data_IF_996177529675
#
_entry.id   IF_996177529675
#
_cell.length_a   1.000
_cell.length_b   1.000
_cell.length_c   1.000
_cell.angle_alpha   90.00
_cell.angle_beta   90.00
_cell.angle_gamma   90.00
#
_symmetry.space_group_name_H-M   'P 1'
#
loop_
_entity.id
_entity.type
_entity.pdbx_description
1 polymer ?
#
# COMPACT_ATOMS: atom_id res chain seq x y z
N UNK A 1 -34.94 0.47 25.60
CA UNK A 1 -36.67 0.56 24.71
C UNK A 1 -36.76 -0.13 23.79
N UNK A 2 -37.56 -0.03 23.17
CA UNK A 2 -38.14 -0.48 21.87
C UNK A 2 -38.66 0.90 20.78
N UNK A 3 -38.66 0.97 19.91
CA UNK A 3 -39.18 1.71 18.96
C UNK A 3 -39.34 0.86 17.77
N UNK A 4 -40.60 1.73 17.04
CA UNK A 4 -41.11 0.32 16.00
C UNK A 4 -41.21 1.42 14.56
N UNK A 5 -41.35 0.39 13.92
CA UNK A 5 -40.98 0.57 12.00
C UNK A 5 -42.01 1.83 11.76
N UNK A 6 -41.99 3.08 11.24
CA UNK A 6 -43.20 3.38 10.17
C UNK A 6 -42.37 2.82 8.68
N UNK A 7 -42.93 2.74 7.25
CA UNK A 7 -42.46 2.53 6.33
C UNK A 7 -43.83 3.23 5.30
N UNK A 8 -42.94 4.62 4.77
CA UNK A 8 -44.27 4.87 3.78
C UNK A 8 -43.79 4.76 2.35
N UNK A 9 -44.33 3.89 1.59
CA UNK A 9 -44.45 3.89 0.20
C UNK A 9 -45.40 4.24 -0.62
N UNK A 10 -44.98 5.17 -1.75
CA UNK A 10 -45.82 6.03 -2.73
C UNK A 10 -45.52 5.68 -4.14
N UNK A 11 -46.29 4.98 -4.56
CA UNK A 11 -45.79 4.82 -6.61
C UNK A 11 -47.57 5.33 -7.19
N UNK A 12 -46.76 5.93 -7.84
CA UNK A 12 -48.19 6.33 -8.76
C UNK A 12 -47.72 6.34 -10.37
N UNK A 13 -48.50 5.65 -11.40
CA UNK A 13 -48.56 5.54 -12.95
C UNK A 13 -49.64 6.50 -13.42
N UNK A 14 -49.53 7.06 -14.83
CA UNK A 14 -50.12 7.89 -15.50
C UNK A 14 -49.10 8.42 -16.32
N UNK A 15 -48.54 8.16 -17.81
CA UNK A 15 -48.96 7.69 -19.18
C UNK A 15 -49.35 8.23 -19.66
N UNK A 16 -49.21 8.05 -21.31
CA UNK A 16 -50.58 8.44 -22.70
C UNK A 16 -50.77 10.42 -22.90
N UNK A 17 -50.94 10.95 -24.28
CA UNK A 17 -50.60 10.78 -25.51
C UNK A 17 -50.88 11.95 -26.41
N UNK A 18 -50.60 12.03 -27.55
CA UNK A 18 -49.55 11.85 -28.53
C UNK A 18 -49.67 12.91 -29.42
N UNK A 19 -48.51 12.78 -30.47
CA UNK A 19 -48.47 13.59 -32.47
C UNK A 19 -48.92 15.08 -32.02
N UNK A 20 -47.88 15.59 -33.09
CA UNK A 20 -47.79 16.03 -34.26
C UNK A 20 -46.45 16.57 -34.66
N UNK A 21 -45.17 15.81 -35.64
CA UNK A 21 -45.92 15.67 -37.29
C UNK A 21 -45.80 16.77 -38.05
N UNK A 22 -44.75 17.56 -38.13
CA UNK A 22 -44.59 18.44 -39.65
C UNK A 22 -43.01 18.23 -40.07
N UNK A 23 -43.05 17.78 -41.67
CA UNK A 23 -41.61 17.44 -42.59
C UNK A 23 -41.66 18.44 -43.25
N UNK A 24 -40.31 19.27 -43.73
CA UNK A 24 -40.04 19.59 -44.95
C UNK A 24 -38.71 20.04 -45.30
N UNK A 25 -38.19 19.60 -46.45
CA UNK A 25 -36.61 19.80 -46.70
C UNK A 25 -36.54 20.42 -48.42
N UNK A 26 -35.33 21.06 -48.43
CA UNK A 26 -34.50 20.79 -49.63
C UNK A 26 -35.08 22.87 -50.54
N UNK A 27 -34.36 22.65 -51.54
CA UNK A 27 -33.53 21.99 -52.13
C UNK A 27 -32.43 23.74 -52.51
N UNK A 28 -31.33 22.90 -53.04
CA UNK A 28 -29.69 23.47 -53.41
C UNK A 28 -29.67 24.07 -54.89
N UNK A 29 -29.22 25.29 -55.32
CA UNK A 29 -27.79 25.14 -56.18
C UNK A 29 -26.42 25.17 -56.00
N UNK A 30 -25.76 25.19 -56.85
CA UNK A 30 -24.46 25.15 -57.18
C UNK A 30 -23.25 26.08 -56.66
N UNK A 31 -21.82 26.09 -57.18
CA UNK A 31 -20.79 26.90 -57.06
C UNK A 31 -20.32 27.95 -58.23
N UNK A 32 -19.34 28.55 -57.84
CA UNK A 32 -17.96 27.98 -58.80
C UNK A 32 -16.67 28.25 -57.24
N UNK A 33 -15.92 27.45 -57.52
CA UNK A 33 -14.20 27.61 -57.84
C UNK A 33 -13.21 28.44 -56.63
N UNK A 34 -12.26 27.23 -56.44
CA UNK A 34 -10.88 28.15 -56.15
C UNK A 34 -10.22 28.31 -54.96
N UNK A 35 -9.00 27.82 -54.33
CA UNK A 35 -8.05 28.64 -53.66
C UNK A 35 -6.95 29.28 -54.42
N UNK A 36 -6.32 29.81 -53.36
CA UNK A 36 -5.00 29.51 -53.24
C UNK A 36 -3.81 29.62 -52.49
N UNK A 37 -2.58 28.81 -52.25
CA UNK A 37 -2.00 28.07 -51.41
C UNK A 37 -1.48 29.54 -51.15
N UNK A 38 -0.52 29.82 -49.68
CA UNK A 38 0.04 30.47 -48.71
C UNK A 38 1.10 29.95 -48.39
N UNK A 39 2.74 29.80 -48.67
CA UNK A 39 3.92 29.12 -48.87
C UNK A 39 4.38 30.31 -47.09
N UNK A 40 4.43 29.79 -45.98
CA UNK A 40 5.41 30.41 -44.84
C UNK A 40 6.24 29.73 -44.77
N UNK A 41 7.82 29.90 -44.62
CA UNK A 41 9.03 29.39 -44.93
C UNK A 41 9.51 30.19 -43.31
N UNK A 42 10.49 29.44 -43.16
CA UNK A 42 11.31 29.60 -41.79
C UNK A 42 11.47 29.46 -40.26
N UNK A 43 11.15 28.32 -40.15
CA UNK A 43 12.15 27.87 -38.47
C UNK A 43 12.76 26.73 -38.96
N UNK A 44 13.95 26.52 -38.74
CA UNK A 44 14.88 25.34 -39.13
C UNK A 44 15.04 25.35 -37.82
N UNK A 45 15.05 23.59 -37.61
CA UNK A 45 15.77 23.34 -35.84
C UNK A 45 16.58 23.39 -35.43
N UNK A 46 17.30 24.01 -34.25
CA UNK A 46 19.04 23.97 -34.01
C UNK A 46 19.13 22.41 -32.98
N UNK A 47 19.65 21.83 -33.87
CA UNK A 47 19.70 20.40 -33.01
C UNK A 47 21.14 20.61 -32.46
N UNK A 48 21.16 19.52 -31.29
CA UNK A 48 21.22 19.25 -30.04
C UNK A 48 22.00 19.42 -29.22
N UNK A 49 22.25 20.27 -28.00
CA UNK A 49 23.71 20.39 -27.10
C UNK A 49 23.23 20.90 -25.32
N UNK A 50 22.46 19.75 -24.76
CA UNK A 50 22.35 19.68 -23.57
C UNK A 50 22.03 18.66 -22.54
N UNK A 51 22.99 17.00 -22.51
CA UNK A 51 22.64 15.86 -22.10
C UNK A 51 22.18 16.10 -20.52
N UNK A 52 21.47 16.29 -19.96
CA UNK A 52 21.20 16.27 -18.44
C UNK A 52 20.14 17.55 -18.21
N UNK A 53 19.34 17.97 -18.95
CA UNK A 53 18.40 19.04 -18.84
C UNK A 53 16.56 18.26 -18.79
N UNK A 54 17.04 18.20 -17.25
CA UNK A 54 15.30 17.21 -17.02
C UNK A 54 14.07 18.42 -16.83
N UNK A 55 13.20 17.88 -17.63
CA UNK A 55 11.68 18.22 -18.54
C UNK A 55 11.23 19.21 -17.75
N UNK A 56 11.00 20.78 -17.67
CA UNK A 56 10.45 21.58 -17.17
C UNK A 56 8.57 22.30 -17.79
N UNK A 57 8.04 21.26 -19.28
CA UNK A 57 7.05 21.12 -19.21
C UNK A 57 6.44 19.76 -19.36
N UNK A 58 4.72 19.87 -19.76
CA UNK A 58 4.27 18.47 -19.63
C UNK A 58 4.91 17.29 -20.99
N UNK A 59 4.73 18.20 -22.24
CA UNK A 59 5.29 17.57 -23.32
C UNK A 59 7.06 16.68 -22.78
N UNK A 60 7.91 17.31 -21.96
CA UNK A 60 8.75 16.87 -21.70
C UNK A 60 9.28 15.80 -20.28
N UNK A 61 7.90 16.08 -19.60
CA UNK A 61 7.96 15.10 -18.67
C UNK A 61 6.96 13.75 -19.30
N UNK A 62 5.96 13.70 -20.37
CA UNK A 62 5.41 12.50 -21.08
C UNK A 62 6.71 11.64 -21.76
N UNK A 63 7.94 12.70 -22.43
CA UNK A 63 8.81 12.23 -23.03
C UNK A 63 9.88 11.42 -22.29
N UNK A 64 10.22 11.53 -21.21
CA UNK A 64 10.39 11.11 -19.79
C UNK A 64 9.93 9.73 -19.08
N UNK A 65 8.65 10.18 -18.65
CA UNK A 65 7.89 8.75 -18.59
C UNK A 65 8.09 7.66 -19.90
N UNK A 66 7.58 7.92 -21.03
CA UNK A 66 7.85 6.81 -22.03
C UNK A 66 9.24 6.26 -22.18
N UNK A 67 10.19 6.56 -21.52
CA UNK A 67 11.65 5.57 -21.08
C UNK A 67 11.27 4.74 -20.65
N UNK A 68 10.02 4.48 -19.64
CA UNK A 68 9.67 3.34 -18.87
C UNK A 68 8.39 3.04 -19.01
N UNK A 69 7.70 3.76 -19.51
CA UNK A 69 6.08 3.45 -19.87
C UNK A 69 5.51 3.99 -20.35
N UNK A 70 4.08 3.64 -21.40
CA UNK A 70 3.67 4.13 -22.25
C UNK A 70 2.65 5.44 -21.63
N UNK A 71 3.23 6.38 -22.20
CA UNK A 71 1.99 7.74 -21.51
C UNK A 71 1.73 8.34 -23.23
N UNK A 72 0.41 8.16 -23.92
CA UNK A 72 -0.21 8.10 -24.81
C UNK A 72 -0.94 9.00 -24.94
N UNK A 73 -1.65 10.23 -25.80
CA UNK A 73 -2.34 11.04 -25.81
C UNK A 73 -2.50 11.78 -24.67
N UNK A 74 -1.58 12.51 -25.03
CA UNK A 74 -1.22 13.75 -23.34
C UNK A 74 -2.37 14.57 -23.66
N UNK A 75 -3.10 15.25 -23.07
CA UNK A 75 -4.26 16.28 -23.13
C UNK A 75 -3.71 17.40 -21.91
N UNK A 76 -4.49 18.48 -21.74
CA UNK A 76 -4.28 19.28 -20.96
C UNK A 76 -5.54 19.99 -20.68
N UNK A 77 -6.55 19.23 -21.11
CA UNK A 77 -8.11 19.63 -20.58
C UNK A 77 -8.02 19.75 -19.07
N UNK A 78 -8.69 20.29 -18.68
CA UNK A 78 -8.80 20.66 -16.93
C UNK A 78 -9.72 19.43 -16.39
N UNK A 79 -10.89 19.60 -17.35
CA UNK A 79 -11.73 18.21 -17.09
C UNK A 79 -11.79 16.66 -17.80
N UNK A 80 -10.53 16.29 -18.34
CA UNK A 80 -10.76 15.56 -18.92
C UNK A 80 -10.89 14.18 -18.43
N UNK A 81 -11.95 13.48 -19.26
CA UNK A 81 -12.79 12.71 -18.75
C UNK A 81 -12.35 11.01 -18.43
N UNK A 82 -11.16 11.23 -18.86
CA UNK A 82 -10.78 10.08 -17.81
C UNK A 82 -10.13 9.67 -16.58
N UNK A 83 -10.33 10.76 -16.07
CA UNK A 83 -9.42 11.09 -14.59
C UNK A 83 -10.26 11.98 -14.12
N UNK A 84 -10.70 11.90 -12.64
CA UNK A 84 -12.32 12.60 -12.10
C UNK A 84 -11.24 13.61 -10.95
N UNK A 85 -10.45 14.41 -12.00
CA UNK A 85 -9.60 15.70 -12.09
C UNK A 85 -9.59 16.48 -10.53
N UNK A 86 -10.54 16.73 -9.80
CA UNK A 86 -10.92 17.32 -8.93
C UNK A 86 -10.11 16.34 -7.46
N UNK A 87 -9.87 15.13 -7.72
CA UNK A 87 -9.35 14.51 -6.42
C UNK A 87 -7.16 14.42 -6.13
N UNK A 88 -7.29 15.47 -7.48
CA UNK A 88 -5.83 15.61 -7.74
C UNK A 88 -5.48 17.16 -7.64
N UNK A 89 -4.10 17.42 -6.86
CA UNK A 89 -3.73 18.78 -6.81
C UNK A 89 -3.59 19.84 -8.11
N UNK A 90 -4.42 20.77 -8.22
CA UNK A 90 -4.56 22.07 -8.95
C UNK A 90 -3.14 22.44 -9.48
N UNK A 91 -3.64 23.02 -10.74
CA UNK A 91 -2.91 24.22 -11.32
C UNK A 91 -2.05 25.56 -10.09
N UNK A 92 -1.44 25.70 -9.87
CA UNK A 92 -0.70 26.58 -8.84
C UNK A 92 -0.58 26.24 -6.90
N UNK A 93 -0.97 24.76 -6.93
CA UNK A 93 -1.30 24.40 -5.97
C UNK A 93 -0.11 23.54 -5.68
N UNK A 94 0.92 23.43 -4.66
CA UNK A 94 1.89 22.55 -4.33
C UNK A 94 3.02 23.36 -4.87
N UNK A 95 3.29 24.25 -5.58
CA UNK A 95 4.39 24.78 -7.00
C UNK A 95 4.50 24.27 -8.13
N UNK A 96 3.33 23.31 -8.58
CA UNK A 96 2.85 22.79 -10.14
C UNK A 96 2.46 23.99 -10.83
N UNK A 97 3.08 23.69 -11.78
CA UNK A 97 2.92 25.06 -12.94
C UNK A 97 1.67 25.00 -13.81
N UNK A 98 1.46 23.72 -14.22
CA UNK A 98 0.38 22.96 -15.30
C UNK A 98 -0.11 21.27 -14.87
N UNK A 99 -1.00 20.75 -15.37
CA UNK A 99 -0.91 19.66 -15.40
C UNK A 99 -1.77 19.09 -16.64
N UNK A 100 -1.40 17.57 -16.50
CA UNK A 100 -1.90 16.86 -18.21
C UNK A 100 -1.65 15.43 -17.57
N UNK A 101 -2.73 15.06 -18.39
CA UNK A 101 -3.11 13.00 -18.38
C UNK A 101 -2.69 12.74 -19.69
N UNK A 102 -2.27 11.29 -19.36
CA UNK A 102 -1.54 10.50 -20.38
C UNK A 102 -2.04 9.12 -19.93
N UNK A 103 -2.38 8.35 -21.46
CA UNK A 103 -2.62 6.87 -20.89
C UNK A 103 -1.53 6.10 -21.37
N UNK A 104 -1.92 5.24 -19.99
CA UNK A 104 -0.85 3.88 -20.27
C UNK A 104 -1.54 2.80 -20.75
N UNK A 105 -1.17 2.85 -22.26
CA UNK A 105 -1.84 1.41 -23.16
C UNK A 105 -1.30 -0.01 -22.63
N UNK A 106 -0.16 -0.25 -21.78
CA UNK A 106 0.24 -1.54 -21.11
C UNK A 106 -0.36 -1.81 -19.98
N UNK A 107 -0.11 -0.76 -18.98
CA UNK A 107 -0.86 -1.06 -17.67
C UNK A 107 -2.47 -0.78 -17.88
N UNK A 108 -2.97 -0.39 -18.68
CA UNK A 108 -4.77 0.09 -19.08
C UNK A 108 -5.26 0.81 -18.13
N UNK A 109 -4.35 1.97 -17.83
CA UNK A 109 -4.80 3.45 -17.18
C UNK A 109 -4.18 4.53 -17.02
N UNK A 110 -4.49 5.27 -16.34
CA UNK A 110 -3.70 7.17 -16.57
C UNK A 110 -2.50 7.53 -15.42
N UNK A 111 -1.63 8.15 -16.67
CA UNK A 111 -0.99 9.45 -15.19
C UNK A 111 -1.37 10.40 -15.10
N UNK A 112 -1.56 10.88 -14.63
CA UNK A 112 -1.66 12.23 -14.06
C UNK A 112 -0.49 13.14 -14.18
N UNK A 113 0.47 13.94 -14.92
CA UNK A 113 1.47 14.40 -14.59
C UNK A 113 1.66 16.08 -14.25
N UNK A 114 2.58 16.54 -13.42
CA UNK A 114 3.09 17.73 -13.03
C UNK A 114 4.29 18.67 -13.12
N UNK A 115 4.10 19.64 -13.99
CA UNK A 115 5.79 19.81 -13.91
C UNK A 115 5.92 21.25 -12.72
N UNK A 116 6.99 20.74 -12.11
CA UNK A 116 7.20 20.95 -11.09
C UNK A 116 8.58 21.70 -10.60
N UNK A 117 8.54 22.89 -10.99
CA UNK A 117 10.21 23.70 -11.03
C UNK A 117 10.67 23.68 -9.49
N UNK A 118 9.77 24.07 -8.48
CA UNK A 118 10.26 23.80 -7.18
C UNK A 118 9.80 22.31 -6.36
N UNK A 119 10.66 21.63 -6.98
CA UNK A 119 10.50 19.81 -6.36
C UNK A 119 10.26 20.57 -4.94
N UNK A 120 11.52 21.16 -3.82
CA UNK A 120 11.23 21.33 -2.55
C UNK A 120 9.68 21.62 -2.23
N UNK A 121 9.12 22.68 -2.28
CA UNK A 121 7.89 23.42 -2.23
C UNK A 121 6.68 22.08 -2.79
N UNK A 122 6.59 21.08 -3.50
CA UNK A 122 6.41 20.17 -4.20
C UNK A 122 5.83 19.21 -2.66
N UNK A 123 7.45 18.65 -2.18
CA UNK A 123 7.93 17.87 -1.33
C UNK A 123 7.30 18.37 0.27
N UNK A 124 7.11 19.68 0.25
CA UNK A 124 6.62 20.28 1.68
C UNK A 124 5.35 19.96 1.83
N UNK A 125 4.80 20.67 0.86
CA UNK A 125 3.05 20.72 0.44
C UNK A 125 2.33 19.04 0.53
N UNK A 126 3.52 18.19 -0.08
CA UNK A 126 2.83 16.71 0.37
C UNK A 126 3.71 16.33 1.59
N UNK A 127 4.53 16.67 2.23
CA UNK A 127 4.65 16.43 3.92
C UNK A 127 3.37 17.07 4.29
N UNK A 128 2.53 18.21 4.59
CA UNK A 128 1.80 18.79 5.03
C UNK A 128 0.42 18.20 4.88
N UNK A 129 0.22 17.93 3.85
CA UNK A 129 -1.12 16.84 3.57
C UNK A 129 -0.85 15.37 3.91
N UNK A 130 0.48 14.89 3.65
CA UNK A 130 0.46 13.99 4.65
C UNK A 130 0.31 13.92 5.94
N UNK A 131 0.82 14.95 6.85
CA UNK A 131 0.62 14.76 8.19
C UNK A 131 -1.13 15.40 8.47
N UNK A 132 -1.61 15.76 7.81
CA UNK A 132 -3.05 15.72 7.46
C UNK A 132 -3.57 14.59 7.96
N UNK A 133 -3.72 13.94 6.58
CA UNK A 133 -4.21 12.84 6.65
C UNK A 133 -3.66 11.35 7.57
N UNK A 134 -2.82 11.30 7.79
CA UNK A 134 -2.26 11.03 9.66
C UNK A 134 -2.95 11.54 10.65
N UNK A 135 -3.17 12.50 11.06
CA UNK A 135 -4.43 13.08 11.70
C UNK A 135 -5.70 12.76 11.86
N UNK A 136 -6.38 12.68 10.45
CA UNK A 136 -6.96 11.85 10.22
C UNK A 136 -7.39 9.88 9.81
N UNK A 137 -6.12 9.30 10.23
CA UNK A 137 -5.86 8.38 10.88
C UNK A 137 -5.70 7.35 9.61
N UNK A 138 -4.95 7.75 8.53
CA UNK A 138 -5.05 7.60 7.15
C UNK A 138 -3.79 6.79 6.65
N UNK A 139 -3.11 6.27 7.66
CA UNK A 139 -1.72 5.61 7.81
C UNK A 139 -0.84 4.70 6.77
N UNK A 140 -2.39 4.30 6.07
CA UNK A 140 -1.74 3.44 4.92
C UNK A 140 -1.72 4.49 3.21
N UNK A 141 -1.96 6.02 3.02
CA UNK A 141 -2.07 6.30 1.98
C UNK A 141 -0.65 6.56 1.58
N UNK A 142 -0.36 7.18 1.84
CA UNK A 142 1.29 7.83 1.24
C UNK A 142 1.92 7.22 0.38
N UNK A 143 2.29 5.64 0.45
CA UNK A 143 2.71 5.37 -0.39
C UNK A 143 1.78 4.72 -1.39
N UNK A 144 0.39 4.74 -1.27
CA UNK A 144 -0.66 4.09 -2.08
C UNK A 144 -1.14 5.06 -2.94
N UNK A 145 -1.17 6.56 -2.69
CA UNK A 145 -0.63 7.66 -3.32
C UNK A 145 -0.13 7.13 -4.97
N UNK A 146 0.76 6.36 -4.71
CA UNK A 146 1.98 6.46 -5.78
C UNK A 146 1.88 7.84 -6.37
N UNK A 147 2.36 8.54 -6.20
CA UNK A 147 3.23 9.99 -6.30
C UNK A 147 4.47 9.78 -6.84
N UNK A 148 4.86 9.56 -8.07
CA UNK A 148 6.29 9.51 -8.58
C UNK A 148 7.15 10.87 -8.29
N UNK A 149 7.99 11.23 -7.87
CA UNK A 149 8.72 12.41 -8.49
C UNK A 149 10.28 11.81 -9.34
N UNK A 150 10.38 12.47 -10.21
CA UNK A 150 11.53 13.30 -10.86
C UNK A 150 12.24 14.60 -10.38
N UNK A 151 13.28 14.72 -11.32
CA UNK A 151 14.44 16.32 -10.98
C UNK A 151 12.96 17.71 -10.96
N UNK A 152 12.18 17.32 -11.95
CA UNK A 152 11.64 18.72 -12.30
C UNK A 152 10.27 18.46 -12.45
N UNK A 153 9.50 17.34 -12.05
CA UNK A 153 8.55 16.95 -12.30
C UNK A 153 7.76 16.04 -11.16
N UNK A 154 6.43 16.44 -10.82
CA UNK A 154 6.18 15.01 -10.17
C UNK A 154 4.75 14.15 -11.12
N UNK A 155 4.20 13.15 -10.54
CA UNK A 155 3.13 12.55 -11.13
C UNK A 155 2.30 11.84 -10.31
N UNK A 156 0.98 11.39 -10.63
CA UNK A 156 0.21 10.27 -9.70
C UNK A 156 -0.11 9.13 -10.68
N UNK A 157 0.44 7.79 -10.56
CA UNK A 157 0.03 6.82 -11.48
C UNK A 157 -1.13 6.33 -11.09
N UNK A 158 -2.26 6.32 -11.76
CA UNK A 158 -3.47 5.60 -11.16
C UNK A 158 -3.61 4.09 -11.19
N UNK A 159 -2.66 3.13 -11.82
CA UNK A 159 -2.42 1.69 -12.04
C UNK A 159 -0.95 1.43 -11.25
N UNK A 160 -1.34 0.40 -10.67
CA UNK A 160 0.11 0.12 -9.70
C UNK A 160 1.22 -0.59 -10.74
N UNK A 161 0.91 -1.33 -11.60
CA UNK A 161 1.81 -1.82 -12.16
C UNK A 161 2.71 -0.54 -13.53
N UNK A 162 1.91 0.01 -13.45
CA UNK A 162 2.20 1.76 -13.72
C UNK A 162 3.32 2.17 -12.97
N UNK A 163 3.10 2.27 -11.60
CA UNK A 163 4.14 3.18 -10.98
C UNK A 163 5.24 2.12 -10.77
N UNK A 164 5.04 0.71 -10.56
CA UNK A 164 6.31 -0.47 -10.69
C UNK A 164 7.04 -0.30 -11.92
N UNK A 165 6.60 -0.09 -12.90
CA UNK A 165 7.54 0.44 -13.94
C UNK A 165 7.96 1.82 -14.00
N UNK A 166 7.78 2.48 -13.60
CA UNK A 166 8.46 3.68 -13.71
C UNK A 166 9.39 3.81 -12.92
N UNK A 167 10.09 2.86 -11.34
CA UNK A 167 10.73 3.15 -10.31
C UNK A 167 11.35 2.15 -10.44
N UNK A 168 11.15 1.14 -10.50
CA UNK A 168 11.36 -0.52 -10.79
C UNK A 168 12.79 -0.54 -11.43
N UNK A 169 12.72 -0.13 -12.64
CA UNK A 169 13.44 -0.18 -13.45
C UNK A 169 15.50 -0.02 -13.01
N UNK A 170 16.35 -0.34 -13.42
CA UNK A 170 17.94 -0.18 -12.86
C UNK A 170 18.31 1.43 -12.98
N UNK A 171 17.73 1.79 -13.93
CA UNK A 171 18.37 3.10 -14.29
C UNK A 171 17.38 4.30 -14.03
N UNK A 172 16.30 4.21 -13.33
CA UNK A 172 15.41 5.34 -13.36
C UNK A 172 15.81 6.01 -12.54
N UNK A 173 15.84 7.31 -12.98
CA UNK A 173 15.67 8.65 -11.36
C UNK A 173 14.67 8.70 -11.16
N UNK A 174 13.42 8.14 -11.29
CA UNK A 174 12.14 8.67 -10.91
C UNK A 174 12.22 7.72 -9.48
N UNK A 175 11.17 8.13 -8.59
CA UNK A 175 11.30 7.40 -7.42
C UNK A 175 9.87 7.69 -6.47
N UNK A 176 8.98 6.84 -6.12
CA UNK A 176 7.57 7.09 -5.13
C UNK A 176 8.34 8.20 -3.90
N UNK A 177 7.73 9.10 -3.59
CA UNK A 177 7.47 10.48 -2.65
C UNK A 177 6.74 9.84 -1.65
N UNK A 178 7.27 9.78 -0.21
CA UNK A 178 6.87 9.01 0.89
C UNK A 178 6.94 9.87 1.91
N UNK A 179 6.26 10.82 2.86
CA UNK A 179 6.40 12.06 4.07
C UNK A 179 5.46 10.97 5.27
N UNK A 180 5.36 9.47 5.13
CA UNK A 180 5.10 8.91 6.41
C UNK A 180 6.09 8.42 7.13
N UNK A 181 6.62 8.48 8.42
CA UNK A 181 8.12 8.30 8.97
C UNK A 181 7.89 6.76 9.25
N UNK A 182 6.61 5.89 9.56
CA UNK A 182 6.13 4.50 9.70
C UNK A 182 6.37 3.96 8.47
N UNK A 183 6.25 4.36 7.42
CA UNK A 183 6.71 3.63 6.49
C UNK A 183 8.15 2.68 6.12
N UNK A 184 7.65 1.69 6.35
CA UNK A 184 8.56 0.61 6.55
C UNK A 184 8.79 0.37 4.98
N UNK A 185 10.16 0.17 4.58
CA UNK A 185 10.44 -0.14 3.61
C UNK A 185 11.44 -1.27 3.19
N UNK A 186 11.00 -2.46 2.51
CA UNK A 186 11.72 -3.57 2.78
C UNK A 186 13.00 -4.21 2.56
N UNK A 187 13.98 -4.52 2.24
CA UNK A 187 15.82 -5.11 2.23
C UNK A 187 15.05 -5.51 0.46
N UNK A 188 16.26 -4.71 0.11
CA UNK A 188 16.48 -4.70 -1.20
C UNK A 188 16.10 -4.07 -2.11
N UNK A 189 15.17 -2.45 -1.49
CA UNK A 189 14.42 -1.16 -2.28
C UNK A 189 15.53 -0.22 -1.91
N UNK A 190 15.58 0.88 -2.57
CA UNK A 190 16.52 2.01 -2.03
C UNK A 190 15.49 3.06 -1.22
N UNK A 191 16.10 3.59 -0.41
CA UNK A 191 15.76 4.13 0.26
C UNK A 191 16.19 5.88 0.43
N UNK A 192 16.35 6.38 -0.33
CA UNK A 192 17.07 7.69 -0.18
C UNK A 192 16.34 8.83 0.39
N UNK A 193 16.64 9.77 0.99
CA UNK A 193 16.54 11.30 1.45
C UNK A 193 15.72 12.20 0.15
N UNK A 194 14.83 12.91 1.03
CA UNK A 194 14.01 13.58 -0.26
C UNK A 194 14.43 15.29 0.59
N UNK A 195 14.01 16.65 -0.27
CA UNK A 195 14.52 17.73 -0.24
C UNK A 195 14.04 18.03 1.29
N UNK A 196 12.85 17.30 1.75
CA UNK A 196 11.94 18.13 2.83
C UNK A 196 12.18 16.81 3.61
N UNK A 197 13.29 17.56 5.18
CA UNK A 197 13.14 16.27 6.00
C UNK A 197 11.85 15.40 6.68
N UNK A 198 11.39 14.30 6.86
CA UNK A 198 11.00 13.60 7.53
C UNK A 198 9.97 12.85 6.30
N UNK A 199 10.24 13.70 5.33
CA UNK A 199 10.14 12.73 3.74
C UNK A 199 11.12 11.74 3.33
N UNK A 200 10.81 10.92 2.50
CA UNK A 200 11.92 10.29 2.43
C UNK A 200 11.44 9.68 0.54
N UNK A 201 12.62 8.98 -0.43
CA UNK A 201 11.90 8.53 -1.55
C UNK A 201 12.32 7.40 -1.87
N UNK A 202 11.84 6.69 -2.57
CA UNK A 202 11.95 4.98 -2.77
C UNK A 202 11.68 4.32 -3.80
N UNK A 203 11.99 2.99 -4.90
CA UNK A 203 11.49 2.22 -5.70
C UNK A 203 10.63 1.39 -5.00
N UNK A 204 9.89 1.13 -3.95
CA UNK A 204 8.88 0.87 -3.14
C UNK A 204 7.68 1.18 -3.45
N UNK A 205 7.06 0.58 -4.63
CA UNK A 205 5.96 0.41 -4.02
C UNK A 205 4.93 -0.51 -3.76
N UNK A 206 4.29 0.04 -2.53
CA UNK A 206 3.72 -0.80 -1.62
C UNK A 206 1.89 -0.56 -2.48
N UNK A 207 0.78 -1.44 -2.26
CA UNK A 207 -0.03 -1.59 -3.00
C UNK A 207 -1.50 -2.49 -2.29
N UNK A 208 -2.22 -2.47 -2.23
CA UNK A 208 -3.69 -3.15 -1.71
C UNK A 208 -3.99 -4.22 -2.58
N UNK A 209 -3.82 -4.00 -4.03
CA UNK A 209 -4.18 -4.98 -5.15
C UNK A 209 -2.70 -6.27 -4.98
N UNK A 210 -2.21 -6.30 -4.36
CA UNK A 210 -0.56 -7.09 -4.32
C UNK A 210 0.06 -6.81 -5.92
N UNK A 211 -0.15 -5.82 -6.66
CA UNK A 211 0.69 -5.78 -8.11
C UNK A 211 1.50 -4.73 -7.55
N UNK A 212 1.85 -4.87 -6.08
CA UNK A 212 3.14 -3.56 -5.68
C UNK A 212 4.76 -3.97 -6.15
N UNK A 213 5.56 -3.37 -5.72
CA UNK A 213 7.02 -4.58 -6.38
C UNK A 213 7.25 -5.40 -5.55
N UNK A 214 7.82 -6.52 -6.43
CA UNK A 214 8.49 -7.83 -6.28
C UNK A 214 9.06 -7.80 -4.97
N UNK A 215 9.46 -8.41 -4.00
CA UNK A 215 10.27 -8.70 -2.93
C UNK A 215 11.48 -9.21 -3.53
N UNK A 216 12.43 -7.63 -3.84
CA UNK A 216 14.17 -7.77 -3.42
C UNK A 216 14.75 -8.45 -2.74
N UNK A 217 14.36 -8.58 -1.66
CA UNK A 217 15.29 -8.80 -0.55
C UNK A 217 15.45 -10.37 -0.72
N UNK A 218 16.94 -10.87 -0.44
CA UNK A 218 17.26 -12.00 -1.15
C UNK A 218 16.49 -13.78 -0.96
N UNK A 219 15.19 -14.04 -2.01
CA UNK A 219 14.90 -15.39 -1.77
C UNK A 219 16.05 -16.32 -1.74
N UNK A 220 16.97 -16.67 -0.80
CA UNK A 220 18.19 -17.37 -0.40
C UNK A 220 17.32 -18.45 -1.25
N UNK A 221 18.15 -18.81 -2.35
CA UNK A 221 18.48 -20.17 -3.15
C UNK A 221 19.33 -21.20 -1.96
N UNK A 222 18.82 -22.05 -1.30
CA UNK A 222 19.13 -23.05 -0.64
C UNK A 222 20.34 -23.63 -0.54
N UNK A 223 20.69 -23.62 -1.87
CA UNK A 223 21.35 -24.81 -2.71
C UNK A 223 23.06 -23.42 -2.87
N UNK A 224 23.00 -22.62 -2.64
CA UNK A 224 24.04 -21.75 -3.28
C UNK A 224 24.90 -21.01 -1.45
N UNK A 225 24.54 -21.09 -0.40
CA UNK A 225 25.26 -20.27 0.72
C UNK A 225 25.25 -21.73 1.27
N UNK A 226 26.39 -21.91 1.79
CA UNK A 226 27.17 -22.64 2.41
C UNK A 226 27.77 -22.40 4.00
N UNK A 227 27.82 -23.10 4.93
CA UNK A 227 27.77 -22.83 6.28
C UNK A 227 26.51 -22.76 6.92
N UNK A 228 25.94 -23.48 7.77
CA UNK A 228 25.20 -23.28 8.86
C UNK A 228 25.03 -22.35 10.12
N UNK A 229 24.23 -21.45 10.36
CA UNK A 229 24.18 -20.53 11.41
C UNK A 229 23.33 -21.45 12.52
N UNK A 230 24.08 -21.18 13.87
CA UNK A 230 23.46 -21.85 15.00
C UNK A 230 22.18 -21.67 15.23
N UNK A 231 21.17 -23.01 15.19
CA UNK A 231 19.53 -23.04 15.18
C UNK A 231 18.69 -23.44 13.81
N UNK A 232 19.68 -23.36 12.73
CA UNK A 232 18.87 -23.27 11.81
C UNK A 232 18.62 -25.08 11.36
N UNK A 233 18.16 -25.31 10.81
CA UNK A 233 17.76 -27.10 9.75
C UNK A 233 18.22 -26.90 8.89
N UNK A 234 18.89 -28.16 8.58
CA UNK A 234 19.49 -28.12 7.20
C UNK A 234 19.21 -28.44 5.67
N UNK A 235 17.67 -28.24 5.78
CA UNK A 235 16.88 -28.46 4.36
C UNK A 235 15.80 -27.61 4.49
N UNK A 236 15.54 -27.12 3.37
CA UNK A 236 14.14 -26.92 2.45
C UNK A 236 12.95 -25.75 2.94
N UNK A 237 13.13 -24.99 4.00
CA UNK A 237 13.05 -23.76 4.48
C UNK A 237 14.30 -22.21 4.71
N UNK A 238 14.05 -21.19 4.74
CA UNK A 238 14.36 -19.94 5.86
C UNK A 238 14.50 -20.39 7.20
N UNK A 239 13.76 -21.24 7.66
CA UNK A 239 12.90 -21.65 9.23
C UNK A 239 11.97 -20.70 9.24
N UNK A 240 11.18 -20.76 10.78
CA UNK A 240 10.43 -20.20 11.30
C UNK A 240 11.55 -19.83 12.68
N UNK A 241 11.61 -19.08 13.38
CA UNK A 241 12.39 -18.57 14.59
C UNK A 241 11.93 -19.61 15.59
N UNK A 242 12.53 -19.36 16.66
CA UNK A 242 12.21 -20.36 17.76
C UNK A 242 13.03 -19.51 19.05
N UNK A 243 12.43 -19.90 20.32
CA UNK A 243 12.71 -19.69 21.60
C UNK A 243 12.64 -20.85 22.71
N UNK A 244 13.23 -20.78 23.61
CA UNK A 244 13.25 -22.01 24.82
C UNK A 244 12.59 -21.05 26.08
N UNK A 245 12.48 -19.87 25.68
CA UNK A 245 11.63 -19.22 26.82
C UNK A 245 11.04 -17.67 26.36
N UNK A 246 10.54 -16.47 27.48
CA UNK A 246 10.20 -15.64 26.96
C UNK A 246 11.46 -14.73 26.91
N UNK A 247 12.48 -14.66 27.59
CA UNK A 247 14.00 -13.99 27.57
C UNK A 247 14.21 -14.26 26.50
N UNK A 248 14.53 -15.50 25.95
CA UNK A 248 15.05 -15.50 24.13
C UNK A 248 13.95 -14.85 23.46
N UNK A 249 13.18 -15.25 23.58
CA UNK A 249 11.43 -14.58 22.49
C UNK A 249 12.51 -13.03 22.67
N UNK A 250 11.93 -11.94 24.16
CA UNK A 250 12.53 -11.04 23.85
C UNK A 250 13.68 -10.85 23.36
N UNK A 251 14.80 -11.29 23.47
CA UNK A 251 16.12 -10.98 23.02
C UNK A 251 15.73 -10.98 21.28
N UNK A 252 14.67 -11.83 20.76
CA UNK A 252 14.85 -12.03 19.57
C UNK A 252 13.86 -11.14 18.66
N UNK A 253 13.42 -10.37 19.41
CA UNK A 253 12.32 -9.29 18.90
C UNK A 253 12.58 -7.71 19.54
N UNK A 254 13.72 -7.82 20.28
CA UNK A 254 13.83 -6.31 20.89
C UNK A 254 14.95 -5.97 20.78
N UNK A 255 15.77 -5.08 20.84
CA UNK A 255 14.52 -3.56 20.92
C UNK A 255 14.31 -3.21 19.42
N UNK A 256 14.81 -3.80 18.31
CA UNK A 256 14.54 -3.42 16.62
C UNK A 256 13.12 -3.65 16.37
N UNK A 257 12.53 -4.49 16.71
CA UNK A 257 10.82 -4.60 16.09
C UNK A 257 10.06 -4.36 17.37
N UNK A 258 10.02 -4.81 18.78
CA UNK A 258 9.15 -4.40 19.66
C UNK A 258 9.71 -3.65 20.54
N UNK A 259 9.38 -2.61 21.28
CA UNK A 259 9.69 -1.96 22.12
C UNK A 259 9.59 -2.73 23.52
N UNK A 260 10.31 -3.73 24.45
CA UNK A 260 9.89 -4.11 25.28
C UNK A 260 10.92 -3.96 26.22
N UNK A 261 11.00 -1.92 26.48
CA UNK A 261 11.64 -1.48 27.56
C UNK A 261 10.62 -2.03 28.53
N UNK A 262 8.84 -1.42 28.50
CA UNK A 262 8.39 -2.03 29.65
C UNK A 262 7.86 -3.48 28.99
N UNK A 263 8.25 -4.22 29.74
CA UNK A 263 7.84 -5.50 29.79
C UNK A 263 6.97 -6.46 31.07
N UNK A 264 5.83 -7.25 31.18
CA UNK A 264 5.35 -7.87 32.17
C UNK A 264 5.28 -9.22 32.02
N UNK A 265 5.85 -10.42 32.61
CA UNK A 265 4.95 -11.37 32.37
C UNK A 265 3.59 -11.79 33.01
N UNK A 266 2.52 -12.35 32.24
CA UNK A 266 1.10 -12.37 32.56
C UNK A 266 0.07 -12.85 31.31
N UNK A 267 -0.69 -13.70 32.37
CA UNK A 267 -1.87 -14.02 31.52
C UNK A 267 -3.20 -13.18 31.24
N UNK A 268 -3.05 -12.14 32.06
CA UNK A 268 -3.88 -11.05 31.58
C UNK A 268 -4.55 -10.56 30.87
N UNK A 269 -5.57 -10.63 30.51
CA UNK A 269 -6.56 -10.01 28.99
C UNK A 269 -6.47 -8.66 28.83
N UNK A 270 -6.29 -7.91 27.97
CA UNK A 270 -6.72 -6.78 28.01
C UNK A 270 -6.92 -6.53 26.24
N UNK A 271 -8.69 -5.97 26.79
CA UNK A 271 -9.36 -5.24 25.08
C UNK A 271 -9.60 -3.95 25.47
N UNK A 272 -9.38 -3.19 24.63
CA UNK A 272 -9.43 -1.61 24.42
C UNK A 272 -10.51 -1.46 23.03
N UNK A 273 -10.80 -0.23 22.66
CA UNK A 273 -11.17 0.55 21.58
C UNK A 273 -9.91 0.15 20.70
N UNK A 274 -8.80 0.32 21.22
CA UNK A 274 -7.37 0.75 20.18
C UNK A 274 -7.07 -1.07 20.11
N UNK A 275 -7.82 -1.78 20.65
CA UNK A 275 -6.76 -3.51 20.97
C UNK A 275 -7.62 -4.53 20.75
N UNK A 276 -8.14 -5.22 19.93
CA UNK A 276 -8.45 -7.11 19.98
C UNK A 276 -7.72 -7.96 20.04
N UNK A 277 -7.76 -8.67 21.05
CA UNK A 277 -6.66 -9.73 21.16
C UNK A 277 -7.40 -11.14 20.07
N UNK A 278 -6.36 -11.97 19.51
CA UNK A 278 -6.80 -12.42 18.36
C UNK A 278 -7.52 -13.93 18.79
N UNK A 279 -7.31 -14.37 20.32
CA UNK A 279 -8.10 -15.95 21.14
C UNK A 279 -8.38 -15.05 22.30
N UNK A 280 -9.80 -15.09 22.45
CA UNK A 280 -10.66 -14.67 23.70
C UNK A 280 -10.21 -15.75 24.80
N UNK A 281 -10.32 -15.61 25.79
CA UNK A 281 -9.85 -16.69 27.37
C UNK A 281 -8.26 -16.59 27.44
N UNK A 282 -8.42 -17.33 28.85
CA UNK A 282 -6.96 -17.74 29.34
C UNK A 282 -6.08 -18.44 28.53
N UNK A 283 -4.81 -17.68 28.61
CA UNK A 283 -3.33 -18.44 27.98
C UNK A 283 -3.65 -19.62 26.99
N UNK A 284 -3.26 -20.12 28.70
CA UNK A 284 -3.30 -21.95 28.88
C UNK A 284 -4.25 -23.07 28.14
N UNK A 285 -5.91 -22.29 28.06
CA UNK A 285 -6.97 -22.93 27.17
C UNK A 285 -6.56 -22.89 25.72
N UNK A 286 -5.79 -22.50 24.91
CA UNK A 286 -5.19 -22.47 23.59
C UNK A 286 -3.84 -22.67 23.18
N UNK A 287 -2.98 -23.50 23.98
CA UNK A 287 -1.57 -23.79 23.56
C UNK A 287 -0.20 -23.25 23.85
N UNK A 288 -0.59 -21.87 24.67
CA UNK A 288 0.32 -21.07 24.89
C UNK A 288 0.92 -21.67 26.49
N UNK A 289 2.10 -21.67 26.52
CA UNK A 289 2.38 -22.21 27.68
C UNK A 289 2.98 -21.17 28.72
N UNK A 290 3.08 -19.97 28.69
CA UNK A 290 3.64 -18.86 28.89
C UNK A 290 3.91 -17.79 28.05
N UNK A 291 3.18 -16.31 28.50
CA UNK A 291 2.46 -15.36 27.54
C UNK A 291 3.11 -14.27 28.73
N UNK A 292 4.08 -12.83 27.84
CA UNK A 292 4.51 -11.85 28.55
C UNK A 292 4.25 -10.87 27.90
N UNK A 293 3.80 -9.42 27.73
CA UNK A 293 3.68 -8.47 27.09
C UNK A 293 4.36 -7.48 27.09
N UNK A 294 4.82 -6.53 25.75
CA UNK A 294 5.79 -5.37 26.03
C UNK A 294 4.75 -4.26 25.66
N UNK A 295 4.66 -3.35 26.36
CA UNK A 295 3.61 -1.80 26.22
C UNK A 295 3.14 -1.49 27.49
N UNK A 296 2.18 -0.80 27.48
CA UNK A 296 1.29 -0.38 28.81
C UNK A 296 -0.76 -1.03 28.71
N UNK A 297 0.15 -1.73 29.42
CA UNK A 297 -1.23 -2.37 29.81
C UNK A 297 -2.48 -1.84 30.11
N UNK A 298 -2.56 -0.53 30.49
CA UNK A 298 -3.33 0.69 31.43
C UNK A 298 -3.10 0.64 32.55
N UNK A 299 -3.66 1.45 33.20
CA UNK A 299 -4.24 1.98 35.10
C UNK A 299 -4.65 3.54 34.80
N UNK A 300 -4.55 4.38 35.18
CA UNK A 300 -4.93 5.92 35.08
C UNK A 300 -5.29 6.45 33.68
N UNK A 301 -3.86 5.47 32.86
CA UNK A 301 -4.58 5.38 31.36
C UNK A 301 -4.68 4.96 30.14
N UNK A 302 -5.00 5.05 29.24
CA UNK A 302 -5.37 3.15 28.41
C UNK A 302 -4.21 2.72 28.10
N UNK A 303 -5.07 1.57 27.93
CA UNK A 303 -3.72 0.36 27.33
C UNK A 303 -3.08 1.13 26.10
N UNK A 304 -1.50 0.91 25.75
CA UNK A 304 -1.19 1.29 24.66
C UNK A 304 0.10 0.64 24.05
N UNK A 305 0.31 0.42 22.54
CA UNK A 305 1.94 -0.20 22.17
C UNK A 305 1.42 -1.82 23.01
N UNK A 306 0.44 -2.49 22.63
CA UNK A 306 0.36 -3.78 23.03
C UNK A 306 1.09 -4.80 21.85
N UNK A 307 2.28 -5.36 22.56
CA UNK A 307 2.83 -6.37 21.78
C UNK A 307 3.01 -7.73 22.80
N UNK A 308 2.23 -8.64 22.50
CA UNK A 308 2.37 -10.20 23.66
C UNK A 308 3.41 -10.67 22.89
N UNK A 309 3.82 -11.37 23.40
CA UNK A 309 5.15 -12.54 23.44
C UNK A 309 4.76 -13.84 23.97
N UNK A 310 4.32 -15.13 23.00
CA UNK A 310 3.82 -16.24 23.40
C UNK A 310 5.20 -16.75 23.27
N UNK A 311 5.49 -17.92 24.43
CA UNK A 311 5.74 -19.26 24.22
C UNK A 311 5.11 -20.40 24.01
N UNK A 312 4.88 -21.28 23.31
CA UNK A 312 3.43 -22.46 22.76
C UNK A 312 3.90 -23.58 22.69
N UNK A 313 3.24 -24.05 23.57
CA UNK A 313 3.58 -25.86 23.66
C UNK A 313 2.33 -26.30 22.24
N UNK A 314 1.31 -25.75 22.17
CA UNK A 314 0.69 -26.77 21.23
C UNK A 314 0.33 -25.76 20.32
N UNK A 315 1.32 -25.36 19.25
CA UNK A 315 0.82 -24.65 17.97
C UNK A 315 -0.55 -25.19 17.31
N UNK A 316 -0.90 -26.13 17.34
CA UNK A 316 -1.95 -26.55 16.23
C UNK A 316 -2.92 -26.52 17.14
N UNK A 317 -3.59 -26.25 18.68
CA UNK A 317 -4.15 -25.60 19.16
C UNK A 317 -4.48 -23.93 19.21
N UNK A 318 -3.10 -23.56 19.10
CA UNK A 318 -3.06 -22.28 19.24
C UNK A 318 -3.75 -21.80 17.58
N UNK A 319 -3.39 -22.36 16.35
CA UNK A 319 -3.72 -22.17 15.29
C UNK A 319 -5.17 -22.56 14.79
N UNK A 320 -5.90 -23.51 15.80
CA UNK A 320 -7.27 -23.75 15.83
C UNK A 320 -8.01 -22.76 16.20
N UNK A 321 -7.52 -22.04 17.80
CA UNK A 321 -8.18 -21.54 18.35
C UNK A 321 -8.46 -19.75 17.37
N UNK A 322 -7.13 -19.44 17.04
CA UNK A 322 -6.94 -18.05 15.91
C UNK A 322 -8.09 -18.43 14.73
N UNK A 323 -7.65 -19.57 14.14
CA UNK A 323 -8.29 -19.77 12.90
C UNK A 323 -10.37 -19.16 13.11
N UNK A 324 -10.89 -20.23 14.45
CA UNK A 324 -11.91 -19.93 14.38
C UNK A 324 -12.21 -18.42 14.76
N UNK A 325 -11.74 -17.41 15.42
CA UNK A 325 -11.80 -16.06 16.06
C UNK A 325 -11.15 -14.98 14.79
N UNK A 326 -10.81 -15.35 13.68
CA UNK A 326 -10.57 -14.80 12.85
C UNK A 326 -12.12 -15.42 11.60
N UNK A 327 -12.53 -16.29 11.60
CA UNK A 327 -13.07 -16.88 10.59
C UNK A 327 -14.93 -16.30 11.92
N UNK A 328 -14.96 -15.59 12.66
CA UNK A 328 -16.14 -15.53 13.30
C UNK A 328 -16.13 -13.99 13.43
N UNK A 329 -14.84 -13.10 13.16
CA UNK A 329 -14.54 -11.76 12.74
C UNK A 329 -14.69 -11.33 10.89
N UNK A 330 -14.20 -12.66 10.43
CA UNK A 330 -14.43 -12.54 9.45
C UNK A 330 -16.19 -12.60 8.55
N UNK A 331 -16.89 -13.18 9.56
CA UNK A 331 -18.94 -12.66 8.97
C UNK A 331 -19.36 -11.70 9.41
N UNK A 332 -19.05 -10.72 9.63
CA UNK A 332 -19.72 -9.28 9.34
C UNK A 332 -19.65 -8.33 8.52
N UNK A 333 -18.58 -8.37 7.60
CA UNK A 333 -18.01 -7.55 6.41
C UNK A 333 -17.38 -8.44 5.15
N UNK A 334 -16.78 -9.41 5.90
CA UNK A 334 -15.64 -10.04 5.10
C UNK A 334 -14.37 -9.21 5.22
N UNK A 335 -13.98 -8.57 6.02
CA UNK A 335 -12.22 -8.31 6.95
C UNK A 335 -12.83 -8.38 8.13
N UNK A 336 -11.18 -8.20 8.58
CA UNK A 336 -10.98 -8.32 9.81
C UNK A 336 -11.13 -7.15 10.33
N UNK A 337 -11.54 -6.71 11.87
CA UNK A 337 -11.87 -5.41 12.64
C UNK A 337 -10.37 -4.95 12.47
N UNK A 338 -10.15 -3.52 12.42
CA UNK A 338 -8.96 -2.80 11.57
C UNK A 338 -8.11 -2.59 13.15
N UNK A 339 -9.08 -2.98 14.50
CA UNK A 339 -8.49 -3.04 15.99
C UNK A 339 -7.59 -4.58 16.01
N UNK A 340 -8.25 -5.76 15.40
CA UNK A 340 -7.67 -7.22 15.69
C UNK A 340 -6.68 -7.40 15.38
N UNK A 341 -6.05 -7.94 16.48
CA UNK A 341 -4.68 -8.12 16.46
C UNK A 341 -4.45 -9.33 15.30
N UNK A 342 -3.42 -9.51 14.78
CA UNK A 342 -2.73 -10.28 13.79
C UNK A 342 -1.37 -11.54 14.72
N UNK A 343 -1.88 -12.56 14.62
CA UNK A 343 -0.93 -13.51 15.14
C UNK A 343 0.06 -14.06 14.14
N UNK A 344 1.33 -13.92 14.88
CA UNK A 344 2.75 -13.81 13.78
C UNK A 344 3.54 -15.07 14.25
N UNK A 345 3.73 -16.35 14.09
CA UNK A 345 3.84 -17.58 14.45
C UNK A 345 5.71 -17.94 13.83
N UNK A 346 6.23 -18.60 15.28
CA UNK A 346 7.45 -19.27 15.12
C UNK A 346 7.27 -20.63 14.75
N UNK A 347 8.46 -21.64 15.32
CA UNK A 347 7.98 -22.59 15.39
C UNK A 347 7.24 -23.07 16.70
N UNK A 348 7.56 -22.30 17.57
CA UNK A 348 7.78 -23.24 19.04
C UNK A 348 6.71 -21.55 19.89
N UNK A 349 6.83 -20.36 19.67
CA UNK A 349 6.61 -19.34 19.60
C UNK A 349 5.67 -18.14 18.84
N UNK A 350 4.69 -17.45 19.56
CA UNK A 350 4.31 -16.38 18.60
C UNK A 350 4.37 -15.15 19.10
N UNK A 351 4.13 -13.98 17.96
CA UNK A 351 3.88 -12.47 18.64
C UNK A 351 2.43 -11.83 18.12
N UNK A 352 1.81 -11.35 19.25
CA UNK A 352 0.48 -10.78 18.90
C UNK A 352 0.28 -9.84 18.76
N UNK A 353 -0.12 -8.56 17.12
CA UNK A 353 0.16 -7.22 17.60
C UNK A 353 -0.91 -7.02 16.62
N UNK A 354 -1.23 -5.73 16.68
CA UNK A 354 -2.24 -4.78 15.76
C UNK A 354 -1.01 -3.32 15.48
N UNK A 355 -0.54 -3.54 15.62
CA UNK A 355 0.91 -2.41 14.80
C UNK A 355 1.01 -3.17 13.71
N UNK A 356 0.91 -1.85 12.60
CA UNK A 356 1.60 -2.66 11.54
C UNK A 356 3.14 -2.53 11.04
N UNK A 357 3.86 -1.26 12.20
CA UNK A 357 5.28 -1.68 11.90
C UNK A 357 6.00 -2.47 12.32
N UNK A 358 5.10 -3.10 13.44
CA UNK A 358 5.64 -4.36 14.38
C UNK A 358 5.95 -5.58 13.44
N UNK A 359 4.93 -5.52 13.02
CA UNK A 359 4.28 -6.52 11.59
C UNK A 359 5.29 -7.05 11.11
N UNK A 360 5.16 -5.81 10.29
CA UNK A 360 6.70 -5.87 9.32
C UNK A 360 8.17 -6.09 9.35
N UNK A 361 8.47 -5.76 10.95
CA UNK A 361 10.10 -5.88 11.34
C UNK A 361 9.88 -7.74 11.77
N UNK A 362 8.85 -8.44 12.48
CA UNK A 362 8.55 -9.67 12.55
C UNK A 362 9.09 -10.50 11.20
N UNK A 363 7.99 -10.22 10.33
CA UNK A 363 8.45 -10.70 8.82
C UNK A 363 10.04 -10.46 8.66
N UNK A 364 10.54 -10.05 8.72
CA UNK A 364 12.20 -9.94 8.54
C UNK A 364 13.03 -10.70 9.36
N UNK A 365 12.33 -10.48 10.54
CA UNK A 365 12.68 -11.28 11.69
C UNK A 365 12.15 -12.92 11.25
N UNK A 366 11.54 -13.65 10.19
CA UNK A 366 11.05 -14.78 9.94
C UNK A 366 10.09 -15.57 10.57
N UNK A 367 9.42 -14.23 11.68
CA UNK A 367 7.87 -14.94 11.72
C UNK A 367 6.88 -14.49 10.33
N UNK A 368 5.66 -15.89 10.85
CA UNK A 368 4.94 -15.18 9.54
C UNK A 368 3.42 -15.19 10.47
N UNK A 369 2.49 -14.48 9.84
CA UNK A 369 1.09 -14.40 10.11
C UNK A 369 0.21 -15.53 9.45
N UNK A 370 -0.89 -16.51 10.29
CA UNK A 370 -1.64 -17.28 10.58
C UNK A 370 -2.33 -16.44 9.86
N UNK A 371 -3.21 -16.68 8.50
CA UNK A 371 -4.12 -15.91 7.72
C UNK A 371 -4.72 -17.15 7.13
N UNK A 372 -6.05 -17.16 7.97
CA UNK A 372 -7.43 -18.30 7.90
C UNK A 372 -8.69 -17.51 6.65
N UNK A 373 -8.52 -16.49 5.86
CA UNK A 373 -9.26 -16.24 5.13
C UNK A 373 -9.36 -17.47 4.11
N UNK A 374 -10.72 -17.49 3.24
CA UNK A 374 -10.98 -18.35 2.78
C UNK A 374 -10.60 -18.13 1.40
N UNK A 375 -9.71 -18.94 0.50
CA UNK A 375 -9.22 -18.47 -0.72
C UNK A 375 -8.08 -17.55 -0.92
N UNK A 376 -7.37 -17.24 0.27
CA UNK A 376 -6.00 -16.12 0.65
C UNK A 376 -5.08 -16.74 -0.68
N UNK A 377 -4.73 -15.77 -1.32
CA UNK A 377 -3.16 -16.11 -2.09
C UNK A 377 -2.80 -14.79 -1.89
N UNK A 378 -1.41 -14.89 -1.92
CA UNK A 378 -0.40 -13.63 -1.84
C UNK A 378 1.02 -13.91 -3.10
N UNK A 379 0.78 -13.05 -3.83
CA UNK A 379 1.44 -12.26 -4.87
C UNK A 379 2.83 -13.04 -5.12
N UNK A 380 3.52 -12.75 -6.13
CA UNK A 380 4.79 -13.36 -6.23
C UNK A 380 5.42 -12.43 -5.25
N UNK A 381 6.88 -13.34 -4.43
CA UNK A 381 7.53 -13.01 -3.95
C UNK A 381 7.47 -12.95 -2.73
N UNK A 382 6.08 -13.17 -2.27
CA UNK A 382 6.16 -13.56 -0.68
C UNK A 382 6.27 -14.64 -0.53
N UNK A 383 6.12 -15.22 0.70
CA UNK A 383 6.45 -16.37 1.85
C UNK A 383 4.66 -16.70 1.69
N UNK A 384 4.77 -18.40 1.55
CA UNK A 384 3.54 -19.15 2.23
C UNK A 384 3.77 -20.50 2.39
N UNK A 385 3.11 -21.08 3.55
CA UNK A 385 3.58 -22.05 4.22
C UNK A 385 2.46 -22.43 4.75
N UNK A 386 2.31 -23.58 4.66
CA UNK A 386 1.20 -24.53 5.48
C UNK A 386 0.96 -23.91 6.55
N UNK A 387 0.02 -23.64 7.21
CA UNK A 387 -0.25 -24.08 8.62
C UNK A 387 -0.42 -25.39 9.26
N UNK A 388 -0.20 -25.43 10.58
CA UNK A 388 -0.75 -27.37 11.32
C UNK A 388 -2.11 -27.25 11.14
N UNK A 389 -3.42 -26.29 10.75
CA UNK A 389 -4.55 -26.73 10.72
C UNK A 389 -4.73 -26.23 9.25
N UNK A 390 -5.85 -27.02 8.48
CA UNK A 390 -6.29 -26.61 7.40
C UNK A 390 -6.93 -25.63 6.98
N UNK A 391 -7.21 -25.23 5.67
CA UNK A 391 -7.67 -24.01 5.63
C UNK A 391 -6.76 -23.12 5.92
N UNK A 392 -5.74 -22.82 6.68
CA UNK A 392 -4.67 -21.49 7.10
C UNK A 392 -3.25 -21.49 6.22
N UNK A 393 -3.17 -20.96 6.22
CA UNK A 393 -1.43 -20.72 5.52
C UNK A 393 -0.57 -19.47 6.54
N UNK A 394 0.77 -19.81 6.50
CA UNK A 394 1.50 -18.92 7.12
C UNK A 394 2.04 -18.22 5.86
N UNK A 395 2.30 -16.47 6.23
CA UNK A 395 2.33 -15.77 5.24
C UNK A 395 3.17 -14.68 5.88
N UNK A 396 3.86 -13.79 4.66
CA UNK A 396 4.33 -12.30 5.21
C UNK A 396 3.80 -11.23 4.44
N UNK A 397 2.53 -11.68 3.63
CA UNK A 397 2.06 -10.76 2.72
C UNK A 397 0.58 -10.36 3.54
N UNK A 398 0.28 -9.18 4.06
CA UNK A 398 -1.21 -8.79 4.43
C UNK A 398 -1.54 -8.03 3.21
N UNK A 399 -2.90 -8.26 2.92
CA UNK A 399 -3.76 -6.99 2.37
C UNK A 399 -4.09 -5.89 2.88
N UNK A 400 -3.33 -5.13 2.81
CA UNK A 400 -3.98 -3.84 3.37
C UNK A 400 -5.32 -3.32 3.21
N UNK A 401 -5.94 -2.94 4.61
CA UNK A 401 -7.05 -2.70 5.49
C UNK A 401 -7.97 -1.92 4.93
#
# INVERSE_FOLDING_TARGET
MRLQRISAATAALAALTTLATACEDSPKPGPPAASPSASARGAAPASPTAAGAAPATLAGAQAHVQQYTSCENLSTDPNDSRVPLSGFIGAGDWGITERGVCTDEKARGEIVLFPTPDMKAFQQAAKDNAAKLLAEGRVDTDLASRTVVGKTFALTALKTATAVSLVDPPNSDLRILSCNPDIFIPEGFKKEKALVEGCFLTDYVNSPDGQGSPHRGAVRDPSTEGAAKPGQPSTGSLGLPSAGSIAELKTLVSPHTVDCTSMKVTDEQVQSIDYMPVVDGPASAWGVKQRAVCGQLGGEQRAHNLNWLDTVSDMKTLQTKAKAAQLADLQDDGRLKATASKLLVGTNIAVETNNANVRRGLYQLQFLYLNCETGFTAPAGYRLEKAQVEGCVLTNYERPS
#
